data_IF_668379057921
#
_entry.id   IF_668379057921
#
_cell.length_a   1.000
_cell.length_b   1.000
_cell.length_c   1.000
_cell.angle_alpha   90.00
_cell.angle_beta   90.00
_cell.angle_gamma   90.00
#
_symmetry.space_group_name_H-M   'P 1'
#
loop_
_entity.id
_entity.type
_entity.pdbx_description
1 polymer ?
#
# COMPACT_ATOMS: atom_id res chain seq x y z
N UNK A 1 11.90 7.90 -57.04
CA UNK A 1 10.47 6.49 -57.29
C UNK A 1 11.01 5.11 -57.56
N UNK A 2 10.83 4.09 -56.82
CA UNK A 2 11.64 2.84 -57.06
C UNK A 2 11.29 2.15 -55.90
N UNK A 3 9.74 1.06 -56.27
CA UNK A 3 8.99 0.24 -55.57
C UNK A 3 10.31 -1.00 -55.47
N UNK A 4 10.23 -1.47 -54.76
CA UNK A 4 10.70 -3.41 -54.41
C UNK A 4 9.71 -4.14 -55.02
N UNK A 5 10.59 -4.79 -56.26
CA UNK A 5 9.41 -6.13 -56.65
C UNK A 5 9.30 -7.53 -55.74
N UNK A 6 8.52 -7.39 -55.38
CA UNK A 6 8.54 -8.83 -54.21
C UNK A 6 8.07 -9.78 -55.28
N UNK A 7 9.26 -11.12 -54.72
CA UNK A 7 8.95 -12.45 -55.47
C UNK A 7 7.60 -13.77 -55.38
N UNK A 8 7.55 -14.43 -56.31
CA UNK A 8 6.21 -14.91 -56.32
C UNK A 8 6.19 -15.77 -55.51
N UNK A 9 6.88 -16.50 -54.31
CA UNK A 9 7.47 -17.26 -53.29
C UNK A 9 7.15 -16.63 -51.79
N UNK A 10 6.50 -15.40 -51.94
CA UNK A 10 6.02 -14.42 -50.90
C UNK A 10 4.87 -13.99 -50.63
N UNK A 11 3.88 -14.86 -51.93
CA UNK A 11 2.36 -14.76 -52.01
C UNK A 11 1.32 -15.34 -51.86
N UNK A 12 1.81 -16.96 -51.20
CA UNK A 12 1.05 -18.13 -50.24
C UNK A 12 0.94 -18.27 -49.47
N UNK A 13 1.96 -17.48 -48.13
CA UNK A 13 1.43 -17.60 -47.10
C UNK A 13 0.20 -16.73 -46.65
N UNK A 14 -0.57 -16.11 -47.18
CA UNK A 14 -1.65 -15.04 -46.36
C UNK A 14 -2.93 -15.63 -46.37
N UNK A 15 -2.78 -16.96 -47.11
CA UNK A 15 -4.63 -18.10 -46.58
C UNK A 15 -4.56 -19.35 -46.26
N UNK A 16 -5.29 -19.35 -45.31
CA UNK A 16 -5.47 -20.34 -44.41
C UNK A 16 -5.95 -20.24 -43.08
N UNK A 17 -7.09 -19.86 -42.85
CA UNK A 17 -7.75 -19.88 -41.08
C UNK A 17 -8.53 -21.08 -41.63
N UNK A 18 -9.01 -21.79 -40.41
CA UNK A 18 -9.92 -22.83 -41.04
C UNK A 18 -10.72 -22.23 -39.13
N UNK A 19 -11.88 -21.87 -39.49
CA UNK A 19 -13.33 -21.97 -38.83
C UNK A 19 -13.45 -22.65 -37.73
N UNK A 20 -13.08 -22.64 -36.45
CA UNK A 20 -13.83 -23.60 -35.37
C UNK A 20 -15.34 -23.39 -35.16
N UNK A 21 -16.31 -24.65 -35.44
CA UNK A 21 -17.79 -24.51 -35.09
C UNK A 21 -18.00 -24.18 -33.44
N UNK A 22 -18.52 -23.10 -32.92
CA UNK A 22 -19.66 -23.26 -31.55
C UNK A 22 -20.34 -24.17 -31.43
N UNK A 23 -19.93 -25.31 -30.83
CA UNK A 23 -21.25 -26.03 -30.22
C UNK A 23 -20.95 -26.39 -29.09
N UNK A 24 -21.28 -26.40 -27.93
CA UNK A 24 -21.73 -27.76 -26.72
C UNK A 24 -21.02 -27.55 -25.63
N UNK A 25 -21.29 -26.68 -24.68
CA UNK A 25 -21.29 -26.30 -23.67
C UNK A 25 -22.25 -25.87 -22.29
N UNK A 26 -23.29 -26.69 -22.31
CA UNK A 26 -24.03 -26.68 -20.90
C UNK A 26 -24.25 -26.37 -20.05
N UNK A 27 -24.66 -25.70 -19.13
CA UNK A 27 -24.34 -25.48 -17.86
C UNK A 27 -25.06 -26.33 -17.17
N UNK A 28 -24.03 -27.43 -16.71
CA UNK A 28 -24.72 -28.62 -15.71
C UNK A 28 -25.30 -27.64 -14.26
N UNK A 29 -26.27 -27.70 -13.91
CA UNK A 29 -26.66 -27.29 -12.50
C UNK A 29 -26.41 -27.69 -11.35
N UNK A 30 -25.83 -27.04 -10.67
CA UNK A 30 -25.42 -27.73 -9.17
C UNK A 30 -26.70 -27.50 -8.62
N UNK A 31 -26.76 -28.73 -7.64
CA UNK A 31 -28.15 -28.54 -6.67
C UNK A 31 -27.98 -27.92 -5.46
N UNK A 32 -28.92 -27.08 -4.82
CA UNK A 32 -28.91 -26.53 -3.39
C UNK A 32 -29.30 -27.64 -2.53
N UNK A 33 -27.99 -27.78 -1.70
CA UNK A 33 -28.20 -28.15 -0.55
C UNK A 33 -28.96 -27.32 0.85
N UNK A 34 -29.87 -28.35 1.18
CA UNK A 34 -31.36 -27.48 1.99
C UNK A 34 -30.71 -28.61 3.14
N UNK A 35 -30.50 -28.12 4.11
CA UNK A 35 -30.75 -28.78 5.59
C UNK A 35 -29.21 -28.65 5.97
N UNK A 36 -28.77 -28.28 7.50
CA UNK A 36 -29.12 -29.13 8.79
C UNK A 36 -29.33 -28.39 9.86
N UNK A 37 -29.98 -27.64 10.31
CA UNK A 37 -29.79 -26.57 11.64
C UNK A 37 -30.18 -28.03 12.51
N UNK A 38 -28.74 -28.47 13.32
CA UNK A 38 -28.89 -29.32 14.42
C UNK A 38 -28.29 -28.87 15.81
N UNK A 39 -29.27 -28.30 16.51
CA UNK A 39 -28.99 -28.36 18.19
C UNK A 39 -27.68 -29.02 19.00
N UNK A 40 -27.03 -27.83 18.91
CA UNK A 40 -26.05 -28.10 20.21
C UNK A 40 -26.47 -27.60 21.34
N UNK A 41 -27.66 -27.97 22.22
CA UNK A 41 -27.77 -28.18 23.56
C UNK A 41 -25.89 -27.87 23.96
N UNK A 42 -25.92 -27.14 25.25
CA UNK A 42 -25.99 -26.65 26.54
C UNK A 42 -24.99 -27.00 27.50
N UNK A 43 -24.10 -26.10 27.57
CA UNK A 43 -23.23 -26.31 28.96
C UNK A 43 -23.22 -24.95 29.44
N UNK A 44 -24.54 -24.51 30.46
CA UNK A 44 -23.87 -23.22 31.22
C UNK A 44 -22.91 -23.75 32.49
N UNK A 45 -22.02 -23.02 32.28
CA UNK A 45 -20.86 -22.80 33.20
C UNK A 45 -21.28 -20.75 33.72
N UNK A 46 -21.73 -21.38 35.30
CA UNK A 46 -22.12 -20.17 36.26
C UNK A 46 -20.96 -19.15 35.97
N UNK A 47 -20.82 -18.13 35.51
CA UNK A 47 -20.73 -17.00 36.16
C UNK A 47 -21.12 -15.99 37.54
N UNK A 48 -20.57 -16.35 38.94
CA UNK A 48 -21.50 -15.60 39.90
C UNK A 48 -21.20 -14.30 39.66
N UNK A 49 -22.09 -13.13 40.00
CA UNK A 49 -22.78 -12.24 39.82
C UNK A 49 -22.62 -12.27 42.09
N UNK A 50 -21.01 -10.54 41.73
CA UNK A 50 -21.48 -10.24 43.14
C UNK A 50 -20.35 -9.07 43.15
N UNK A 51 -20.45 -7.71 43.14
CA UNK A 51 -21.15 -7.58 44.91
C UNK A 51 -20.73 -5.89 44.51
N UNK A 52 -22.48 -5.35 44.37
CA UNK A 52 -22.16 -4.10 44.54
C UNK A 52 -21.99 -3.37 45.88
N UNK A 53 -20.96 -2.55 46.11
CA UNK A 53 -20.73 -1.81 47.33
C UNK A 53 -20.44 -0.50 47.11
N UNK A 54 -21.16 0.42 47.58
CA UNK A 54 -20.61 1.83 47.49
C UNK A 54 -20.74 1.98 49.50
N UNK A 55 -20.03 2.75 49.50
CA UNK A 55 -20.50 3.98 50.67
C UNK A 55 -20.26 5.28 50.25
N UNK A 56 -21.19 6.12 50.01
CA UNK A 56 -21.79 7.22 50.96
C UNK A 56 -20.66 8.06 51.55
N UNK A 57 -21.26 9.25 50.95
CA UNK A 57 -20.67 10.92 51.55
C UNK A 57 -19.18 11.07 52.05
N UNK A 58 -18.48 11.60 51.66
CA UNK A 58 -18.03 12.98 52.66
C UNK A 58 -18.39 14.45 51.95
N UNK A 59 -19.08 15.22 52.30
CA UNK A 59 -19.93 16.72 51.90
C UNK A 59 -18.26 17.38 52.78
N UNK A 60 -17.39 18.57 51.83
CA UNK A 60 -16.73 19.53 52.58
C UNK A 60 -17.22 20.57 51.43
N UNK A 61 -17.67 21.85 52.68
CA UNK A 61 -18.22 23.07 52.65
C UNK A 61 -17.30 23.53 51.80
N UNK A 62 -17.11 24.82 51.04
CA UNK A 62 -16.14 26.25 51.05
C UNK A 62 -15.61 27.40 52.13
N UNK A 63 -14.17 27.39 51.92
CA UNK A 63 -13.79 28.45 53.10
C UNK A 63 -13.61 29.89 52.19
N UNK A 64 -13.73 30.67 51.68
CA UNK A 64 -13.39 31.89 51.25
C UNK A 64 -12.59 32.62 52.29
N UNK A 65 -11.07 32.67 51.17
CA UNK A 65 -10.36 33.77 51.52
C UNK A 65 -9.98 34.84 50.46
N UNK A 66 -10.45 36.02 50.84
CA UNK A 66 -10.14 37.29 49.97
C UNK A 66 -8.69 37.31 50.66
N UNK A 67 -7.95 37.79 49.38
CA UNK A 67 -6.70 38.50 50.24
C UNK A 67 -6.42 39.19 48.55
N UNK A 68 -6.06 40.45 48.83
CA UNK A 68 -5.85 41.41 48.17
C UNK A 68 -3.99 41.18 48.38
N UNK A 69 -3.53 41.17 46.95
CA UNK A 69 -1.75 41.51 47.10
C UNK A 69 -1.35 41.88 45.56
N UNK A 70 -1.88 43.21 44.95
CA UNK A 70 -1.55 42.91 43.83
C UNK A 70 0.51 43.11 43.73
N UNK A 71 1.15 42.40 42.85
CA UNK A 71 2.58 42.41 42.83
C UNK A 71 2.38 42.06 40.93
N UNK A 72 2.71 42.95 40.15
CA UNK A 72 2.81 42.45 38.70
C UNK A 72 4.32 42.14 38.49
N UNK A 73 4.18 40.68 38.54
CA UNK A 73 5.09 39.88 37.29
C UNK A 73 4.55 39.38 35.93
N UNK A 74 4.94 40.36 35.06
CA UNK A 74 5.16 40.69 33.80
C UNK A 74 6.04 39.71 33.51
N UNK A 75 6.38 38.44 33.58
CA UNK A 75 6.54 37.03 33.34
C UNK A 75 6.55 36.80 31.49
N UNK A 76 6.69 37.01 30.82
CA UNK A 76 6.99 37.53 29.62
C UNK A 76 7.13 35.39 29.10
N UNK A 77 6.40 34.54 28.87
CA UNK A 77 6.22 33.19 28.93
C UNK A 77 6.27 33.43 27.13
N UNK A 78 7.65 33.32 26.55
CA UNK A 78 7.59 33.65 25.03
C UNK A 78 7.86 32.70 25.14
N UNK A 79 6.11 31.89 23.82
CA UNK A 79 5.89 31.14 23.51
C UNK A 79 6.77 30.37 22.75
N UNK A 80 7.99 29.56 22.90
CA UNK A 80 8.63 28.73 22.09
C UNK A 80 7.90 28.12 21.40
N UNK A 81 7.22 28.60 19.95
CA UNK A 81 7.07 27.77 19.07
C UNK A 81 7.94 26.40 18.95
N UNK A 82 7.22 25.28 18.81
CA UNK A 82 7.73 24.06 18.57
C UNK A 82 7.94 24.58 16.49
N UNK A 83 9.19 24.73 16.45
CA UNK A 83 9.61 25.38 15.39
C UNK A 83 9.52 24.23 14.73
N UNK A 84 8.61 23.66 14.10
CA UNK A 84 8.61 22.74 12.92
C UNK A 84 10.22 22.45 12.32
N UNK A 85 10.82 21.75 12.24
CA UNK A 85 12.20 21.06 11.46
C UNK A 85 11.57 21.75 9.79
N UNK A 86 12.54 22.31 8.84
CA UNK A 86 12.40 22.83 7.74
C UNK A 86 11.95 21.51 7.47
N UNK A 87 11.41 21.53 5.99
CA UNK A 87 10.48 20.41 5.08
C UNK A 87 11.83 19.78 4.70
N UNK A 88 12.36 18.74 5.46
CA UNK A 88 13.58 17.82 4.12
C UNK A 88 12.85 17.45 3.32
N UNK A 89 13.77 18.20 2.11
CA UNK A 89 13.98 18.70 0.98
C UNK A 89 13.32 17.48 0.29
N UNK A 90 12.24 17.00 -0.47
CA UNK A 90 12.13 16.22 -1.79
C UNK A 90 12.86 14.83 -1.88
N UNK A 91 11.22 14.21 -2.00
CA UNK A 91 11.52 12.51 -2.22
C UNK A 91 11.52 12.78 -3.34
N UNK A 92 12.76 12.79 -4.05
CA UNK A 92 13.12 12.44 -5.61
C UNK A 92 13.88 11.52 -6.00
N UNK A 93 12.65 10.00 -6.25
CA UNK A 93 13.28 8.93 -6.67
C UNK A 93 11.87 7.94 -6.93
N UNK A 94 10.79 7.78 -6.55
CA UNK A 94 9.42 6.91 -6.45
C UNK A 94 8.81 7.61 -8.17
N UNK A 95 8.86 6.23 -8.92
CA UNK A 95 8.22 6.14 -10.10
C UNK A 95 6.71 6.30 -9.71
N UNK A 96 5.82 7.26 -10.45
CA UNK A 96 4.66 7.36 -10.24
C UNK A 96 3.66 6.61 -11.13
N UNK A 97 2.94 5.58 -10.57
CA UNK A 97 2.26 4.45 -11.90
C UNK A 97 0.75 5.06 -12.10
N UNK A 98 0.34 6.28 -11.33
CA UNK A 98 -0.91 7.02 -11.66
C UNK A 98 -2.09 5.91 -11.67
N UNK A 99 -2.75 5.86 -12.64
CA UNK A 99 -3.64 5.00 -13.03
C UNK A 99 -3.39 3.88 -14.10
N UNK A 100 -1.96 3.98 -14.73
CA UNK A 100 -1.79 2.72 -15.42
C UNK A 100 -0.88 1.52 -14.81
N UNK A 101 -1.37 0.61 -15.58
CA UNK A 101 -0.60 -0.87 -14.40
C UNK A 101 0.70 -1.27 -15.97
N UNK A 102 1.44 -1.26 -15.03
CA UNK A 102 3.05 -1.80 -15.70
C UNK A 102 2.76 -2.79 -16.06
N UNK A 103 4.12 -3.67 -17.03
CA UNK A 103 4.49 -4.72 -17.29
C UNK A 103 5.39 -5.42 -15.99
N UNK A 104 4.93 -6.33 -16.38
CA UNK A 104 5.77 -7.67 -15.61
C UNK A 104 7.47 -7.42 -15.54
N UNK A 105 7.76 -7.07 -16.59
CA UNK A 105 9.05 -6.90 -17.02
C UNK A 105 9.67 -5.64 -16.22
N UNK A 106 8.88 -4.57 -16.67
CA UNK A 106 9.26 -3.16 -16.31
C UNK A 106 9.24 -3.42 -14.45
N UNK A 107 8.34 -3.88 -14.11
CA UNK A 107 8.60 -3.91 -12.40
C UNK A 107 9.78 -4.67 -12.14
N UNK A 108 10.23 -6.17 -12.77
CA UNK A 108 11.12 -6.56 -12.46
C UNK A 108 12.51 -5.97 -12.76
N UNK A 109 12.51 -5.28 -13.65
CA UNK A 109 14.22 -4.73 -13.98
C UNK A 109 13.75 -3.28 -12.62
N UNK A 110 12.86 -2.71 -12.50
CA UNK A 110 13.16 -1.44 -11.70
C UNK A 110 13.55 -1.82 -10.45
N UNK A 111 12.39 -3.54 -9.46
CA UNK A 111 13.02 -3.31 -8.86
C UNK A 111 14.22 -4.40 -8.44
N UNK A 112 14.46 -4.58 -9.23
CA UNK A 112 15.94 -6.11 -9.30
C UNK A 112 16.50 -5.63 -11.03
N UNK A 113 17.33 -4.27 -10.70
CA UNK A 113 17.75 -4.14 -12.13
C UNK A 113 19.73 -5.02 -12.40
N UNK A 114 19.85 -5.72 -10.91
CA UNK A 114 21.17 -6.56 -10.92
C UNK A 114 20.98 -7.78 -12.26
N UNK A 115 19.93 -8.10 -11.77
CA UNK A 115 19.40 -9.29 -13.17
C UNK A 115 19.67 -9.19 -14.18
N UNK A 116 19.53 -8.23 -15.38
CA UNK A 116 19.47 -7.71 -16.05
C UNK A 116 21.35 -7.31 -16.57
N UNK A 117 22.20 -6.68 -15.35
CA UNK A 117 23.52 -6.75 -15.68
C UNK A 117 24.10 -8.21 -15.38
N UNK A 118 23.42 -9.35 -14.99
CA UNK A 118 24.31 -10.55 -14.74
C UNK A 118 23.81 -11.55 -15.94
N UNK A 119 23.13 -11.05 -16.96
CA UNK A 119 22.25 -11.65 -18.07
C UNK A 119 23.58 -11.03 -19.14
N UNK A 120 23.56 -9.96 -19.36
CA UNK A 120 24.41 -8.96 -19.93
C UNK A 120 26.16 -9.37 -19.99
N UNK A 121 26.65 -9.56 -18.89
CA UNK A 121 27.64 -10.19 -18.28
C UNK A 121 28.00 -11.45 -19.13
N UNK A 122 27.23 -12.74 -18.48
CA UNK A 122 27.02 -13.41 -19.32
C UNK A 122 27.00 -13.78 -20.67
N UNK A 123 26.24 -12.81 -21.53
CA UNK A 123 26.43 -12.88 -22.87
C UNK A 123 27.78 -12.12 -23.32
N UNK A 124 28.66 -11.74 -22.40
CA UNK A 124 29.77 -11.02 -22.66
C UNK A 124 29.90 -9.45 -22.80
N UNK A 125 28.70 -8.76 -22.83
CA UNK A 125 28.46 -7.52 -22.54
C UNK A 125 28.90 -6.89 -21.11
N UNK A 126 29.77 -5.62 -20.73
CA UNK A 126 29.86 -5.10 -19.68
C UNK A 126 28.74 -4.05 -19.08
N UNK A 127 28.31 -4.52 -17.95
CA UNK A 127 27.44 -4.01 -17.19
C UNK A 127 28.09 -2.26 -16.74
N UNK A 128 27.86 -1.44 -17.88
CA UNK A 128 28.38 0.18 -17.61
C UNK A 128 28.17 1.22 -16.41
N UNK A 129 27.09 0.72 -15.79
CA UNK A 129 26.88 1.48 -14.32
C UNK A 129 25.46 0.53 -13.62
N UNK A 130 25.47 0.59 -12.28
CA UNK A 130 24.42 0.40 -11.31
C UNK A 130 23.66 1.24 -11.49
N UNK A 131 22.05 0.65 -12.07
CA UNK A 131 21.18 0.96 -12.17
C UNK A 131 20.30 1.21 -10.97
N UNK A 132 19.77 2.31 -10.09
CA UNK A 132 19.81 2.20 -8.76
C UNK A 132 18.20 1.46 -8.97
N UNK A 133 17.96 0.90 -7.86
CA UNK A 133 16.64 0.38 -7.88
C UNK A 133 15.41 0.93 -7.52
N UNK A 134 14.75 1.10 -8.51
CA UNK A 134 13.18 1.86 -8.24
C UNK A 134 12.49 1.55 -7.42
N UNK A 135 11.88 3.07 -7.00
CA UNK A 135 10.47 2.87 -6.32
C UNK A 135 9.68 3.08 -6.74
N UNK A 136 8.52 2.38 -6.58
CA UNK A 136 7.14 2.46 -7.37
C UNK A 136 6.12 3.82 -6.48
N UNK A 137 5.61 4.54 -6.70
CA UNK A 137 4.36 5.00 -6.33
C UNK A 137 3.25 5.31 -6.68
N UNK A 138 2.28 4.71 -6.14
CA UNK A 138 0.57 4.28 -6.32
C UNK A 138 -0.16 4.89 -5.51
N UNK A 139 -0.47 5.98 -6.43
CA UNK A 139 -1.49 6.93 -5.90
C UNK A 139 -2.55 6.59 -5.40
N UNK A 140 -3.35 7.65 -3.91
CA UNK A 140 -4.51 7.14 -3.90
C UNK A 140 -5.55 8.10 -4.02
N UNK A 141 -5.08 8.48 -5.23
CA UNK A 141 -6.37 9.08 -6.08
C UNK A 141 -7.42 7.68 -6.08
N UNK A 142 -6.53 6.57 -5.82
CA UNK A 142 -7.56 5.27 -5.17
C UNK A 142 -8.22 4.99 -4.38
N UNK A 143 -7.58 5.39 -3.31
CA UNK A 143 -8.23 5.34 -1.60
C UNK A 143 -8.68 6.24 -1.48
N UNK A 144 -9.96 6.13 -0.82
CA UNK A 144 -10.97 7.38 0.13
C UNK A 144 -10.39 7.90 0.86
N UNK A 145 -10.73 9.02 1.31
CA UNK A 145 -9.99 9.40 2.58
C UNK A 145 -10.47 8.79 3.82
N UNK A 146 -9.34 8.83 4.74
CA UNK A 146 -9.49 7.52 6.07
C UNK A 146 -9.68 6.89 5.90
N UNK A 147 -9.34 5.81 4.59
CA UNK A 147 -9.82 4.47 4.46
C UNK A 147 -8.23 4.20 4.15
N UNK A 148 -8.21 2.64 4.42
CA UNK A 148 -6.97 1.62 3.76
C UNK A 148 -7.62 0.88 2.80
N UNK A 149 -9.02 0.91 2.30
CA UNK A 149 -9.52 0.28 1.10
C UNK A 149 -8.72 -0.20 -0.28
N UNK A 150 -8.18 -1.10 -0.60
CA UNK A 150 -7.69 -1.44 -2.04
C UNK A 150 -8.67 -1.15 -3.07
N UNK A 151 -8.42 -0.36 -3.88
CA UNK A 151 -9.14 0.18 -5.10
C UNK A 151 -8.65 -0.53 -6.22
N UNK A 152 -9.69 -1.04 -7.30
CA UNK A 152 -9.97 -2.13 -8.37
C UNK A 152 -8.54 -1.64 -9.22
N UNK A 153 -8.38 -0.45 -9.14
CA UNK A 153 -7.01 0.40 -10.24
C UNK A 153 -5.88 -0.60 -9.68
N UNK A 154 -5.68 -0.26 -8.32
CA UNK A 154 -4.38 -0.70 -7.47
C UNK A 154 -4.49 -2.12 -7.39
N UNK A 155 -5.40 -2.76 -7.00
CA UNK A 155 -5.74 -3.99 -7.42
C UNK A 155 -4.82 -4.79 -8.78
N UNK A 156 -4.91 -4.19 -9.72
CA UNK A 156 -4.46 -4.80 -10.93
C UNK A 156 -3.67 -3.98 -11.14
N UNK A 157 -2.88 -3.06 -10.87
CA UNK A 157 -1.35 -2.56 -10.38
C UNK A 157 -0.33 -4.00 -9.68
N UNK A 158 -1.12 -4.13 -8.66
CA UNK A 158 -1.01 -5.24 -7.01
C UNK A 158 -0.63 -6.46 -7.76
N UNK A 159 -1.83 -6.88 -8.74
CA UNK A 159 -1.59 -8.07 -9.85
C UNK A 159 -0.38 -8.43 -10.28
N UNK A 160 0.27 -7.55 -11.26
CA UNK A 160 1.69 -7.53 -11.53
C UNK A 160 2.69 -7.47 -10.37
N UNK A 161 3.05 -6.42 -9.24
CA UNK A 161 3.73 -7.15 -8.55
C UNK A 161 3.54 -8.45 -7.76
N UNK A 162 2.95 -8.70 -7.48
CA UNK A 162 2.58 -10.63 -7.22
C UNK A 162 2.91 -11.26 -7.96
N UNK A 163 2.84 -11.24 -9.55
CA UNK A 163 3.69 -11.94 -10.38
C UNK A 163 5.22 -11.96 -10.83
N UNK A 164 5.62 -10.63 -10.63
CA UNK A 164 7.11 -10.52 -10.13
C UNK A 164 7.68 -11.01 -9.07
N UNK A 165 6.89 -10.55 -7.69
CA UNK A 165 7.91 -11.62 -6.29
C UNK A 165 7.62 -12.54 -6.39
N UNK A 166 6.61 -13.31 -6.76
CA UNK A 166 6.58 -14.64 -6.68
C UNK A 166 7.07 -15.82 -7.78
N UNK A 167 7.54 -15.00 -8.77
CA UNK A 167 8.60 -15.65 -9.66
C UNK A 167 9.94 -16.26 -8.95
N UNK A 168 10.30 -17.46 -9.25
CA UNK A 168 11.44 -18.15 -8.73
C UNK A 168 12.60 -17.47 -8.27
N UNK A 169 12.84 -16.82 -9.30
CA UNK A 169 14.07 -15.70 -9.56
C UNK A 169 14.07 -14.91 -8.10
N UNK A 170 13.07 -14.39 -8.03
CA UNK A 170 12.65 -13.35 -6.45
C UNK A 170 12.27 -13.89 -5.15
N UNK A 171 12.45 -15.37 -5.14
CA UNK A 171 11.94 -15.70 -4.22
C UNK A 171 13.01 -15.64 -2.60
N UNK A 172 13.65 -14.85 -2.95
CA UNK A 172 14.87 -14.30 -1.64
C UNK A 172 14.73 -13.09 -1.45
N UNK A 173 13.90 -11.97 -2.50
CA UNK A 173 14.23 -10.80 -2.00
C UNK A 173 13.43 -10.04 -2.01
N UNK A 174 13.50 -9.10 -0.79
CA UNK A 174 12.78 -8.63 0.09
C UNK A 174 12.60 -6.81 -0.45
N UNK A 175 11.10 -7.16 -0.24
CA UNK A 175 10.74 -5.66 -0.60
C UNK A 175 10.01 -4.35 0.31
N UNK A 176 10.43 -3.50 -0.16
CA UNK A 176 9.75 -2.44 1.55
C UNK A 176 8.08 -1.80 0.86
N UNK A 177 7.40 -1.88 1.70
CA UNK A 177 5.71 -1.06 1.08
C UNK A 177 5.92 -0.44 2.42
N UNK A 178 5.92 1.02 1.77
CA UNK A 178 5.88 2.03 2.63
C UNK A 178 4.53 2.57 2.15
N UNK A 179 3.63 2.79 3.57
CA UNK A 179 2.46 4.08 3.57
C UNK A 179 2.67 5.22 3.96
N UNK A 180 1.94 6.29 3.17
CA UNK A 180 1.79 7.77 3.42
C UNK A 180 0.44 7.76 3.57
N UNK A 181 0.64 9.26 4.45
CA UNK A 181 -0.99 10.15 4.64
C UNK A 181 -0.91 11.43 4.49
N UNK A 182 -2.11 12.02 3.78
CA UNK A 182 -1.91 13.62 3.86
C UNK A 182 -1.41 14.47 5.18
N UNK A 183 -1.79 15.56 4.76
CA UNK A 183 -1.64 15.85 6.71
C UNK A 183 -2.70 16.17 7.23
N UNK A 184 -3.50 15.63 6.83
CA UNK A 184 -4.88 16.07 7.39
C UNK A 184 -5.26 15.26 8.58
N UNK A 185 -5.59 16.15 9.42
CA UNK A 185 -5.61 15.27 11.16
C UNK A 185 -4.27 14.68 11.88
N UNK A 186 -4.40 14.17 12.81
CA UNK A 186 -3.40 14.31 13.84
C UNK A 186 -1.71 13.66 13.19
N UNK A 187 -1.11 13.48 13.73
CA UNK A 187 0.28 13.04 13.61
C UNK A 187 -0.20 11.43 13.78
N UNK A 188 -0.42 11.28 15.07
CA UNK A 188 -1.05 9.61 15.28
C UNK A 188 -1.93 8.77 14.00
N UNK A 189 -2.94 9.58 14.31
CA UNK A 189 -4.23 8.90 13.10
C UNK A 189 -3.28 8.67 12.23
N UNK A 190 -2.22 9.38 11.45
CA UNK A 190 -1.86 9.81 9.88
C UNK A 190 -0.66 8.81 10.27
N UNK A 191 0.07 8.22 11.24
CA UNK A 191 1.07 7.26 11.75
C UNK A 191 -0.27 5.90 11.32
N UNK A 192 -1.04 5.75 12.15
CA UNK A 192 -1.74 4.58 12.22
C UNK A 192 -2.71 3.96 10.70
N UNK A 193 -3.32 5.07 10.34
CA UNK A 193 -3.61 4.98 8.95
C UNK A 193 -2.63 4.94 8.14
N UNK A 194 -1.39 5.14 7.46
CA UNK A 194 -0.28 4.69 6.59
C UNK A 194 0.27 3.39 7.11
N UNK A 195 -0.01 2.68 7.97
CA UNK A 195 0.32 1.68 8.21
C UNK A 195 -0.88 0.49 8.09
N UNK A 196 -1.88 0.92 7.92
CA UNK A 196 -3.06 0.24 7.90
C UNK A 196 -3.15 -0.01 6.44
N UNK A 197 -2.72 1.21 5.70
CA UNK A 197 -2.66 1.30 3.85
C UNK A 197 -1.41 -0.19 3.56
N UNK A 198 -0.33 0.10 3.96
CA UNK A 198 0.99 -0.78 4.18
C UNK A 198 0.58 -2.32 4.19
N UNK A 199 -0.51 -2.87 5.34
CA UNK A 199 -0.71 -3.79 5.67
C UNK A 199 -1.52 -4.07 4.70
N UNK A 200 -2.88 -3.19 4.20
CA UNK A 200 -3.87 -3.70 2.84
C UNK A 200 -3.18 -4.19 1.67
N UNK A 201 -2.17 -3.57 1.48
CA UNK A 201 -1.20 -4.28 0.40
C UNK A 201 -0.66 -5.04 0.27
N UNK A 202 0.09 -5.41 1.42
CA UNK A 202 1.08 -7.03 1.77
C UNK A 202 -0.30 -7.57 1.97
N UNK A 203 -1.47 -7.88 2.72
CA UNK A 203 -2.69 -8.56 2.47
C UNK A 203 -2.60 -8.73 1.52
N UNK A 204 -3.17 -8.18 0.76
CA UNK A 204 -3.00 -8.50 -0.98
C UNK A 204 -2.21 -8.96 -1.32
N UNK A 205 -1.15 -8.78 -1.16
CA UNK A 205 0.16 -9.46 -2.43
C UNK A 205 0.01 -10.77 -1.58
N UNK A 206 0.44 -11.21 -0.55
CA UNK A 206 -0.17 -12.46 0.13
C UNK A 206 -1.14 -13.36 -0.53
N UNK A 207 -2.58 -12.84 -0.55
CA UNK A 207 -3.46 -13.12 -1.17
C UNK A 207 -3.16 -13.80 -2.41
N UNK A 208 -2.68 -12.79 -3.10
CA UNK A 208 -2.04 -13.77 -4.21
C UNK A 208 -1.06 -14.59 -4.73
N UNK A 209 -0.28 -15.08 -3.47
CA UNK A 209 0.63 -16.14 -3.11
C UNK A 209 2.07 -15.51 -3.20
N UNK A 210 2.34 -14.64 -2.62
CA UNK A 210 3.48 -13.71 -2.83
C UNK A 210 4.20 -13.95 -1.54
N UNK A 211 5.15 -14.50 -1.18
CA UNK A 211 5.74 -15.05 0.63
C UNK A 211 5.47 -13.42 1.13
N UNK A 212 5.02 -13.77 2.36
CA UNK A 212 5.16 -12.53 3.17
C UNK A 212 7.04 -12.49 4.02
N UNK A 213 7.44 -13.18 4.17
CA UNK A 213 8.84 -13.09 4.50
C UNK A 213 9.69 -11.96 3.54
N UNK A 214 9.29 -11.92 2.05
CA UNK A 214 9.23 -10.87 1.29
C UNK A 214 8.72 -9.47 1.36
N UNK A 215 7.70 -9.36 2.24
CA UNK A 215 7.08 -8.00 2.52
C UNK A 215 7.65 -7.32 3.29
N UNK A 216 8.23 -6.32 3.59
CA UNK A 216 8.26 -5.65 4.69
C UNK A 216 7.40 -4.32 4.77
N UNK A 217 6.75 -3.77 5.88
CA UNK A 217 5.77 -2.72 5.48
C UNK A 217 6.14 -1.90 6.76
N UNK A 218 5.90 -0.57 6.35
CA UNK A 218 6.75 0.43 6.93
C UNK A 218 4.96 1.79 6.90
N UNK A 219 4.62 2.53 8.04
CA UNK A 219 3.73 3.87 8.23
C UNK A 219 4.84 4.88 8.21
N UNK A 220 4.79 6.26 7.62
CA UNK A 220 5.51 7.18 7.75
C UNK A 220 4.76 8.18 8.02
N UNK A 221 3.53 8.30 8.53
CA UNK A 221 2.54 8.94 8.47
C UNK A 221 2.44 10.06 7.16
N UNK A 222 2.61 11.34 7.96
CA UNK A 222 2.25 12.41 6.67
C UNK A 222 3.89 13.58 6.85
N UNK A 223 5.05 12.84 7.18
CA UNK A 223 6.31 12.90 7.54
C UNK A 223 7.00 13.17 6.14
N UNK A 224 7.07 12.30 5.09
CA UNK A 224 7.07 12.14 3.81
C UNK A 224 6.40 12.74 3.08
N UNK A 225 6.10 13.66 2.85
CA UNK A 225 5.22 14.72 1.93
C UNK A 225 5.81 14.66 0.19
N UNK A 226 5.34 13.91 -0.75
CA UNK A 226 5.02 14.40 -2.53
C UNK A 226 5.32 15.62 -2.34
N UNK A 227 4.51 16.23 -2.05
CA UNK A 227 4.06 17.39 -2.28
C UNK A 227 3.50 18.55 -0.86
N UNK A 228 5.24 18.71 -0.37
CA UNK A 228 5.38 20.09 0.71
C UNK A 228 4.27 20.94 0.87
N UNK A 229 4.12 21.69 -0.17
CA UNK A 229 3.64 23.01 -0.72
C UNK A 229 2.06 22.94 -0.79
N UNK A 230 1.54 21.81 -0.89
CA UNK A 230 0.32 21.18 -0.53
C UNK A 230 -0.08 19.64 0.53
N UNK A 231 0.12 20.39 1.62
CA UNK A 231 0.14 19.01 2.96
C UNK A 231 -1.10 18.32 2.63
N UNK A 232 -1.99 18.91 2.33
CA UNK A 232 -3.54 18.08 2.32
C UNK A 232 -3.67 17.49 1.03
N UNK A 233 -2.96 17.37 0.28
CA UNK A 233 -2.99 16.86 -1.38
C UNK A 233 -3.26 15.57 -1.32
N UNK A 234 -4.24 15.11 -1.92
CA UNK A 234 -4.14 13.69 -2.35
C UNK A 234 -3.21 12.54 -2.79
N UNK A 235 -2.10 13.36 -3.37
CA UNK A 235 -1.30 13.42 -4.20
C UNK A 235 0.20 12.74 -2.97
N UNK A 236 -0.11 13.37 -1.55
CA UNK A 236 0.87 12.31 -0.33
C UNK A 236 0.16 11.42 0.44
N UNK A 237 -0.88 11.33 -0.02
CA UNK A 237 -1.69 9.91 0.14
C UNK A 237 -1.25 9.01 -0.77
N UNK A 238 -0.44 7.92 -0.73
CA UNK A 238 0.42 7.19 -1.32
C UNK A 238 0.67 5.84 -0.62
N UNK A 239 0.99 4.46 -1.32
CA UNK A 239 1.83 3.20 -1.47
C UNK A 239 2.79 3.30 -1.91
N UNK A 240 3.91 3.21 -1.72
CA UNK A 240 5.59 3.17 -2.32
C UNK A 240 5.96 1.49 -2.22
N UNK A 241 6.72 1.13 -3.13
CA UNK A 241 7.05 -0.34 -3.03
C UNK A 241 7.83 -0.28 -3.54
N UNK A 242 9.03 -0.81 -3.00
CA UNK A 242 11.28 -1.09 -3.69
C UNK A 242 11.61 -1.66 -2.82
N UNK A 243 12.76 -2.06 -3.36
CA UNK A 243 14.09 -3.36 -2.85
C UNK A 243 13.94 -2.32 -1.49
N UNK A 244 14.36 -3.76 -0.64
CA UNK A 244 14.57 -3.02 1.23
C UNK A 244 15.72 -3.23 1.16
#
# INVERSE_FOLDING_TARGET
>A
MGSPRWSRKQREAATAAPSRPLSDWEPSLVPRSVGNQSAWMGTQAAIPSADQRAPVMKKFRPLLVLSLCGLTLSASVAAQTPEMPPPAASATGAVDLGKTVPSADAINEGLFPDDKCKELEANGFKCMGFKPAVKYSLPATSFKVGSAELPATLKKQLDVFADVLKTKKNAERKVRVIGHADASGTPQANQALSMKRAESVRDYLVSKGTDPALLVIEGVGSQDPKNPGKPNSGENRRVEIGRK
#
